data_IF_761690837261
#
_entry.id   IF_761690837261
#
_cell.length_a   1.000
_cell.length_b   1.000
_cell.length_c   1.000
_cell.angle_alpha   90.00
_cell.angle_beta   90.00
_cell.angle_gamma   90.00
#
_symmetry.space_group_name_H-M   'P 1'
#
loop_
_entity.id
_entity.type
_entity.pdbx_description
1 polymer ?
#
# COMPACT_ATOMS: atom_id res chain seq x y z
N UNK A 1 -33.18 -74.75 17.10
CA UNK A 1 -34.08 -74.39 15.72
C UNK A 1 -33.78 -73.50 15.35
N UNK A 2 -33.82 -73.09 14.18
CA UNK A 2 -33.48 -72.28 12.73
C UNK A 2 -33.54 -70.52 13.10
N UNK A 3 -32.66 -70.55 12.43
CA UNK A 3 -32.26 -69.50 11.09
C UNK A 3 -33.01 -68.90 10.80
N UNK A 4 -32.60 -67.08 10.21
CA UNK A 4 -31.99 -67.10 9.65
C UNK A 4 -31.13 -65.37 9.35
N UNK A 5 -30.29 -64.92 9.22
CA UNK A 5 -29.96 -63.98 8.06
C UNK A 5 -29.86 -62.53 8.57
N UNK A 6 -28.94 -61.58 8.25
CA UNK A 6 -28.49 -60.64 7.12
C UNK A 6 -28.89 -59.18 7.88
N UNK A 7 -27.85 -58.27 7.91
CA UNK A 7 -26.76 -57.51 6.45
C UNK A 7 -26.45 -56.61 6.88
N UNK A 8 -24.86 -56.29 6.60
CA UNK A 8 -24.35 -54.88 6.57
C UNK A 8 -24.36 -54.21 7.65
N UNK A 9 -23.17 -53.70 8.07
CA UNK A 9 -21.87 -53.16 7.39
C UNK A 9 -21.89 -52.13 6.96
N UNK A 10 -21.68 -51.19 7.59
CA UNK A 10 -21.28 -49.40 7.30
C UNK A 10 -20.09 -48.97 8.14
N UNK A 11 -19.17 -49.11 7.81
CA UNK A 11 -17.99 -48.98 9.22
C UNK A 11 -18.12 -46.97 8.81
N UNK A 12 -18.60 -46.38 9.90
CA UNK A 12 -18.35 -44.87 9.88
C UNK A 12 -16.89 -44.37 9.64
N UNK A 13 -16.83 -44.37 8.26
CA UNK A 13 -15.00 -43.61 7.43
C UNK A 13 -15.35 -42.30 8.28
N UNK A 14 -15.03 -41.57 9.43
CA UNK A 14 -14.43 -40.39 9.96
C UNK A 14 -13.42 -40.09 9.15
N UNK A 15 -13.72 -38.94 7.34
CA UNK A 15 -12.87 -38.89 7.26
C UNK A 15 -12.25 -37.77 7.58
N UNK A 16 -11.26 -37.51 8.52
CA UNK A 16 -10.42 -36.39 9.10
C UNK A 16 -9.90 -35.58 8.08
N UNK A 17 -10.94 -34.05 7.58
CA UNK A 17 -10.26 -33.00 7.07
C UNK A 17 -9.01 -32.83 7.71
N UNK A 18 -7.95 -33.27 7.47
CA UNK A 18 -6.41 -32.32 8.17
C UNK A 18 -6.31 -30.73 7.22
N UNK A 19 -7.16 -29.93 8.22
CA UNK A 19 -6.77 -28.53 7.60
C UNK A 19 -5.90 -28.37 7.95
N UNK A 20 -4.90 -28.36 7.23
CA UNK A 20 -3.71 -27.97 7.19
C UNK A 20 -3.66 -26.52 6.89
N UNK A 21 -3.79 -26.13 8.44
CA UNK A 21 -3.69 -24.36 8.68
C UNK A 21 -2.08 -24.13 7.88
N UNK A 22 -1.78 -23.06 6.97
CA UNK A 22 -0.64 -22.59 6.68
C UNK A 22 -0.74 -21.84 7.49
N UNK A 23 -0.53 -21.33 8.69
CA UNK A 23 -0.15 -20.14 9.72
C UNK A 23 1.12 -19.59 8.84
N UNK A 24 0.73 -18.72 8.24
CA UNK A 24 1.74 -17.62 7.86
C UNK A 24 1.67 -16.70 8.52
N UNK A 25 2.80 -16.57 9.19
CA UNK A 25 3.29 -15.62 10.31
C UNK A 25 2.40 -14.32 9.79
N UNK A 26 0.90 -14.22 10.89
CA UNK A 26 0.76 -13.02 10.94
C UNK A 26 1.41 -11.62 11.02
N UNK A 27 2.45 -11.74 11.65
CA UNK A 27 3.64 -10.22 11.71
C UNK A 27 3.95 -10.15 9.67
N UNK A 28 3.81 -11.36 9.23
CA UNK A 28 4.31 -10.95 7.77
C UNK A 28 3.18 -9.84 7.55
N UNK A 29 1.65 -10.34 7.28
CA UNK A 29 0.90 -9.77 6.15
C UNK A 29 0.45 -8.69 6.98
N UNK A 30 1.01 -8.01 8.75
CA UNK A 30 0.80 -6.78 9.41
C UNK A 30 1.68 -6.20 8.63
N UNK A 31 3.28 -6.72 8.54
CA UNK A 31 4.05 -5.64 7.67
C UNK A 31 4.27 -4.99 6.60
N UNK A 32 3.43 -6.30 5.55
CA UNK A 32 3.41 -5.96 4.17
C UNK A 32 2.12 -4.98 3.80
N UNK A 33 1.27 -5.12 4.84
CA UNK A 33 -0.40 -4.11 4.56
C UNK A 33 0.60 -2.34 4.91
N UNK A 34 1.63 -2.71 6.01
CA UNK A 34 1.97 -1.21 6.17
C UNK A 34 2.51 -0.80 5.22
N UNK A 35 3.61 -1.72 4.78
CA UNK A 35 4.24 -0.98 3.51
C UNK A 35 4.22 -0.30 2.45
N UNK A 36 3.03 -1.42 1.94
CA UNK A 36 1.58 -1.38 0.90
C UNK A 36 1.20 0.32 0.99
N UNK A 37 0.70 0.69 2.35
CA UNK A 37 -0.19 1.35 2.71
C UNK A 37 1.19 3.10 2.48
N UNK A 38 2.53 2.87 2.66
CA UNK A 38 3.60 3.54 2.41
C UNK A 38 3.76 3.76 1.30
N UNK A 39 3.61 3.08 0.26
CA UNK A 39 4.42 2.95 -0.85
C UNK A 39 3.21 3.78 -2.15
N UNK A 40 1.59 3.61 -1.45
CA UNK A 40 0.60 4.43 -2.45
C UNK A 40 0.32 5.73 -1.72
N UNK A 41 0.65 5.92 -0.50
CA UNK A 41 0.97 7.36 0.21
C UNK A 41 1.85 8.53 -0.45
N UNK A 42 2.88 7.20 -0.58
CA UNK A 42 4.38 8.19 -1.54
C UNK A 42 4.16 8.16 -3.15
N UNK A 43 3.51 7.06 -3.03
CA UNK A 43 2.90 8.02 -5.13
C UNK A 43 1.89 8.81 -4.87
N UNK A 44 1.18 8.93 -4.59
CA UNK A 44 -0.18 9.89 -4.09
C UNK A 44 0.92 11.36 -3.37
N UNK A 45 1.71 11.35 -2.90
CA UNK A 45 2.67 12.70 -2.97
C UNK A 45 3.90 13.31 -3.75
N UNK A 46 3.93 12.19 -4.25
CA UNK A 46 5.15 12.40 -5.74
C UNK A 46 4.16 13.16 -6.93
N UNK A 47 2.98 12.37 -7.29
CA UNK A 47 2.68 13.21 -8.20
C UNK A 47 1.93 14.17 -7.66
N UNK A 48 1.76 14.75 -6.88
CA UNK A 48 1.27 15.96 -6.01
C UNK A 48 2.61 16.97 -6.06
N UNK A 49 3.75 16.67 -5.75
CA UNK A 49 5.14 17.24 -5.82
C UNK A 49 5.59 17.73 -6.91
N UNK A 50 5.55 16.71 -7.87
CA UNK A 50 5.76 16.80 -10.03
C UNK A 50 4.58 18.18 -10.22
N UNK A 51 3.08 18.12 -9.82
CA UNK A 51 1.76 19.17 -10.49
C UNK A 51 2.36 20.32 -9.56
N UNK A 52 2.23 20.46 -8.63
CA UNK A 52 2.78 21.60 -7.93
C UNK A 52 3.96 22.31 -7.34
N UNK A 53 4.71 21.23 -6.85
CA UNK A 53 6.45 21.94 -6.27
C UNK A 53 7.41 21.91 -6.90
N UNK A 54 6.99 21.78 -8.20
CA UNK A 54 8.39 22.01 -9.66
C UNK A 54 9.13 20.40 -8.99
N UNK A 55 8.90 19.26 -8.75
CA UNK A 55 10.00 18.14 -8.34
C UNK A 55 10.20 17.99 -9.31
N UNK A 56 11.32 17.15 -10.07
CA UNK A 56 11.49 16.88 -11.63
C UNK A 56 11.00 15.09 -11.57
N UNK A 57 10.51 15.19 -12.52
CA UNK A 57 10.29 13.50 -12.65
C UNK A 57 11.79 12.63 -12.58
N UNK A 58 12.97 12.91 -12.78
CA UNK A 58 13.87 12.38 -12.38
C UNK A 58 14.08 12.19 -11.00
N UNK A 59 14.01 13.00 -10.49
CA UNK A 59 13.92 13.34 -8.67
C UNK A 59 13.32 12.42 -8.07
N UNK A 60 11.73 12.39 -8.86
CA UNK A 60 10.52 10.91 -8.32
C UNK A 60 11.07 10.12 -7.98
N UNK A 61 12.02 9.48 -9.36
CA UNK A 61 12.37 7.95 -10.25
C UNK A 61 13.32 7.48 -9.43
N UNK A 62 14.01 9.01 -8.63
CA UNK A 62 15.50 8.51 -7.86
C UNK A 62 14.79 7.78 -6.58
N UNK A 63 13.19 9.04 -5.95
CA UNK A 63 12.68 8.85 -4.58
C UNK A 63 12.15 7.31 -4.45
N UNK A 64 11.73 6.79 -5.80
CA UNK A 64 11.03 5.97 -6.05
C UNK A 64 12.07 4.36 -5.35
N UNK A 65 12.81 4.72 -6.21
CA UNK A 65 13.52 3.33 -6.53
C UNK A 65 14.38 3.13 -5.02
N UNK A 66 14.61 4.50 -4.06
CA UNK A 66 15.43 3.81 -2.86
C UNK A 66 14.28 3.83 -2.06
N UNK A 67 13.13 4.31 -2.20
CA UNK A 67 12.04 4.12 -1.76
C UNK A 67 11.34 2.21 -1.51
N UNK A 68 11.50 1.95 -2.43
CA UNK A 68 10.94 0.69 -2.83
C UNK A 68 12.46 -0.51 -1.73
N UNK A 69 13.58 -0.12 -2.27
CA UNK A 69 14.51 -0.55 -1.39
C UNK A 69 14.40 -0.63 -0.30
N UNK A 70 13.82 0.28 0.76
CA UNK A 70 13.58 0.51 1.96
C UNK A 70 11.93 -0.40 2.11
N UNK A 71 11.13 -0.45 1.66
CA UNK A 71 10.26 -1.04 1.71
C UNK A 71 10.01 -2.26 1.23
N UNK A 72 10.99 -3.32 1.98
CA UNK A 72 10.98 -4.69 1.34
C UNK A 72 9.53 -5.28 1.02
N UNK A 73 9.13 -5.37 2.34
CA UNK A 73 7.76 -5.94 2.71
C UNK A 73 6.78 -5.58 1.74
N UNK A 74 6.70 -4.65 0.68
CA UNK A 74 5.58 -4.33 -0.29
C UNK A 74 5.71 -5.41 -1.51
N UNK A 75 5.60 -6.33 -1.48
CA UNK A 75 4.98 -7.18 -2.72
C UNK A 75 4.71 -6.70 -4.05
N UNK A 76 3.77 -5.88 -4.22
CA UNK A 76 2.71 -5.30 -4.92
C UNK A 76 3.38 -3.69 -5.20
N UNK A 77 4.70 -3.35 -4.53
CA UNK A 77 4.75 -2.00 -4.70
C UNK A 77 4.58 -0.74 -5.62
N UNK A 78 5.01 -1.61 -7.02
CA UNK A 78 4.61 -0.71 -8.09
C UNK A 78 3.39 -0.26 -8.32
N UNK A 79 2.28 -1.45 -7.96
CA UNK A 79 0.95 -0.96 -7.90
C UNK A 79 0.47 -0.45 -6.52
N UNK A 80 0.66 -0.41 -6.00
CA UNK A 80 0.74 0.60 -4.82
C UNK A 80 1.01 1.71 -5.01
N UNK A 81 1.86 2.20 -5.63
CA UNK A 81 3.06 3.02 -5.88
C UNK A 81 1.85 3.87 -7.01
N UNK A 82 1.06 3.25 -8.30
CA UNK A 82 0.19 3.40 -8.86
C UNK A 82 -1.10 3.44 -8.68
N UNK A 83 -1.43 3.55 -7.44
CA UNK A 83 -2.81 3.59 -7.03
C UNK A 83 -3.18 4.84 -6.23
N UNK A 84 -1.66 5.16 -5.41
CA UNK A 84 -1.78 6.32 -4.82
C UNK A 84 -1.33 7.41 -6.24
N UNK A 85 -0.57 7.14 -6.98
CA UNK A 85 -0.16 7.98 -8.39
C UNK A 85 -1.68 8.76 -8.77
N UNK A 86 -2.77 7.91 -9.31
CA UNK A 86 -3.51 7.63 -10.03
C UNK A 86 -5.01 9.06 -8.69
N UNK A 87 -5.06 8.62 -7.71
CA UNK A 87 -5.58 9.16 -6.72
C UNK A 87 -5.48 10.36 -6.38
N UNK A 88 -4.28 10.77 -6.76
CA UNK A 88 -3.51 12.44 -6.42
C UNK A 88 -4.18 13.00 -7.91
N UNK A 89 -4.55 12.59 -9.40
CA UNK A 89 -4.73 13.21 -10.14
C UNK A 89 -5.77 13.59 -9.45
N UNK A 90 -6.95 12.87 -9.14
CA UNK A 90 -8.18 13.46 -8.87
C UNK A 90 -8.33 14.65 -7.76
N UNK A 91 -7.44 14.00 -7.06
CA UNK A 91 -7.02 15.75 -6.30
C UNK A 91 -6.56 16.89 -6.62
N UNK A 92 -5.67 16.62 -7.39
CA UNK A 92 -4.82 17.53 -8.30
C UNK A 92 -5.86 18.84 -9.66
N UNK A 93 -7.05 17.95 -10.14
CA UNK A 93 -8.07 18.10 -10.54
C UNK A 93 -8.56 19.15 -9.77
N UNK A 94 -8.89 18.99 -8.57
CA UNK A 94 -9.78 19.36 -7.64
C UNK A 94 -8.78 21.50 -7.33
N UNK A 95 -7.59 20.95 -6.90
CA UNK A 95 -6.40 22.06 -7.07
C UNK A 95 -6.15 23.10 -8.12
N UNK A 96 -6.40 22.81 -9.27
CA UNK A 96 -6.60 23.62 -10.36
C UNK A 96 -8.40 24.02 -10.32
N UNK A 97 -9.06 23.52 -10.29
CA UNK A 97 -9.96 24.74 -9.54
C UNK A 97 -10.14 25.17 -8.50
N UNK A 98 -9.27 25.10 -8.28
CA UNK A 98 -9.15 26.12 -6.45
C UNK A 98 -8.11 27.26 -7.55
N UNK A 99 -7.19 26.71 -7.82
CA UNK A 99 -6.05 27.79 -8.91
C UNK A 99 -6.87 28.76 -9.77
N UNK A 100 -8.10 28.46 -10.45
CA UNK A 100 -8.86 29.77 -10.96
C UNK A 100 -9.96 30.30 -10.19
N UNK A 101 -10.69 29.56 -9.09
CA UNK A 101 -11.43 30.48 -8.07
C UNK A 101 -11.01 31.07 -7.30
N UNK A 102 -9.74 31.07 -6.82
CA UNK A 102 -9.06 31.98 -5.51
C UNK A 102 -7.79 31.33 -5.65
N UNK A 103 -7.13 32.34 -5.88
CA UNK A 103 -5.59 31.79 -6.60
C UNK A 103 -4.76 32.06 -5.00
N UNK A 104 -5.23 32.65 -3.96
CA UNK A 104 -4.11 33.30 -3.04
C UNK A 104 -5.04 31.82 -1.67
N UNK A 105 -5.77 31.32 -2.00
CA UNK A 105 -5.89 30.09 -0.93
C UNK A 105 -4.79 28.77 -1.80
N UNK A 106 -4.92 28.64 -3.02
CA UNK A 106 -4.50 27.89 -4.01
C UNK A 106 -2.49 27.91 -3.77
N UNK A 107 -1.98 29.47 -3.71
CA UNK A 107 -0.61 29.28 -3.29
C UNK A 107 -0.55 28.85 -1.62
N UNK A 108 -1.19 29.59 -0.65
CA UNK A 108 -0.81 29.31 0.42
C UNK A 108 -1.34 27.45 0.64
N UNK A 109 -1.89 26.95 0.15
CA UNK A 109 -1.82 25.56 0.26
C UNK A 109 -0.64 24.50 -0.60
N UNK A 110 -0.17 25.38 -1.51
CA UNK A 110 0.75 24.52 -2.60
C UNK A 110 2.03 24.97 -1.83
N UNK A 111 2.46 25.96 -0.75
CA UNK A 111 2.96 26.21 -0.83
C UNK A 111 3.33 25.54 1.27
N UNK A 112 2.56 25.50 1.83
CA UNK A 112 2.12 24.38 2.67
C UNK A 112 2.41 22.81 2.60
N UNK A 113 1.86 22.26 1.45
CA UNK A 113 1.96 20.85 1.22
C UNK A 113 2.93 20.55 0.86
N UNK A 114 4.06 21.49 0.14
CA UNK A 114 5.74 21.50 -0.78
C UNK A 114 6.09 21.23 0.12
N UNK A 115 6.68 22.22 1.37
CA UNK A 115 7.45 22.30 2.74
C UNK A 115 7.27 20.86 3.57
N UNK A 116 5.92 20.46 3.81
CA UNK A 116 5.64 19.25 4.42
C UNK A 116 5.88 17.72 3.59
N UNK A 117 5.76 18.03 2.10
CA UNK A 117 6.36 16.74 1.36
C UNK A 117 8.04 16.82 1.35
N UNK A 118 8.75 17.73 1.41
CA UNK A 118 10.08 17.63 1.31
C UNK A 118 10.69 16.68 2.89
N UNK A 119 9.76 17.11 3.91
CA UNK A 119 10.08 16.51 5.54
C UNK A 119 9.39 14.90 5.41
N UNK A 120 8.75 14.67 4.80
CA UNK A 120 7.77 13.54 4.36
C UNK A 120 8.50 12.73 3.76
N UNK A 121 9.60 13.31 2.22
CA UNK A 121 10.14 12.20 1.52
C UNK A 121 11.63 12.02 2.12
N UNK A 122 12.08 12.66 2.86
CA UNK A 122 13.20 12.96 3.92
C UNK A 122 13.23 11.41 4.85
N UNK A 123 12.09 11.82 5.66
CA UNK A 123 11.53 10.54 6.81
C UNK A 123 11.15 9.18 6.40
N UNK A 124 10.63 9.49 5.33
CA UNK A 124 10.36 7.90 4.33
C UNK A 124 11.38 7.00 3.91
N UNK A 125 12.43 7.85 3.74
CA UNK A 125 13.78 6.52 3.12
C UNK A 125 14.70 6.41 4.35
N UNK A 126 14.15 6.63 5.62
CA UNK A 126 14.72 6.62 6.95
C UNK A 126 15.16 5.29 7.43
N UNK A 127 16.12 3.69 7.76
CA UNK A 127 15.58 2.89 7.80
C UNK A 127 15.09 2.42 9.28
N UNK A 128 14.16 1.73 9.19
CA UNK A 128 13.44 1.43 10.85
C UNK A 128 14.22 1.36 11.90
N UNK A 129 13.73 1.48 12.82
CA UNK A 129 14.67 1.19 13.78
C UNK A 129 14.78 -0.12 14.17
N UNK A 130 16.29 -0.35 14.39
CA UNK A 130 16.95 -1.73 15.19
C UNK A 130 16.10 -1.84 16.26
N UNK A 131 15.29 -3.24 16.40
CA UNK A 131 15.12 -3.71 17.52
C UNK A 131 16.06 -4.41 18.24
#
# INVERSE_FOLDING_TARGET
MKKLRDCAGTLFVAAAVVTLSLAVPAAGRASEERDDMKAEAAGERANFAQAFCQVSPERIDAYKEKLRKTLREATDFEQRWQTGWRRAENNNSRMNGLRERDPDEFKARVKVNCERLKWLAENSLRAPARK
#
